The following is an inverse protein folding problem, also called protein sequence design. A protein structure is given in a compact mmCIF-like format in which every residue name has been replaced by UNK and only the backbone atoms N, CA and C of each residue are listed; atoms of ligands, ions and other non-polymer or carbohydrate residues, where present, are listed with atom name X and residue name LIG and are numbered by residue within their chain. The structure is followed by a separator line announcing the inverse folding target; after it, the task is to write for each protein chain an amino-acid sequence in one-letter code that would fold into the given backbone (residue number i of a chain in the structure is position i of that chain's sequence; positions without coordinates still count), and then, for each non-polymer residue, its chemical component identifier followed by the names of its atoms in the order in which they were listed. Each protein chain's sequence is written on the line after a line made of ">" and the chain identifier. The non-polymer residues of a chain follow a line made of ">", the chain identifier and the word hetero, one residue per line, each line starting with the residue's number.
data_IF_080766065185
#
_entry.id   IF_080766065185
#
_cell.length_a   1.000
_cell.length_b   1.000
_cell.length_c   1.000
_cell.angle_alpha   90.00
_cell.angle_beta   90.00
_cell.angle_gamma   90.00
#
_symmetry.space_group_name_H-M   'P 1'
#
loop_
_entity.id
_entity.type
_entity.pdbx_description
1 polymer ?
#
# COMPACT_ATOMS: atom_id res chain seq x y z
N UNK A 1 -2.84 -17.92 18.16
CA UNK A 1 -3.10 -16.84 17.20
C UNK A 1 -2.70 -15.97 17.96
N UNK A 2 -2.07 -14.91 17.50
CA UNK A 2 -1.40 -13.74 17.78
C UNK A 2 -2.22 -12.51 17.14
N UNK A 3 -2.43 -11.65 17.92
CA UNK A 3 -2.96 -10.32 17.75
C UNK A 3 -1.92 -9.05 16.83
N UNK A 4 -1.88 -8.88 15.44
CA UNK A 4 -1.14 -7.94 15.48
C UNK A 4 -1.49 -6.46 15.64
N UNK A 5 -0.84 -6.18 16.61
CA UNK A 5 -0.71 -4.84 17.30
C UNK A 5 -0.23 -3.14 16.37
N UNK A 6 -0.96 -2.10 16.22
CA UNK A 6 -0.22 -1.50 15.31
C UNK A 6 0.66 -1.17 15.46
N UNK A 7 1.97 -0.36 14.87
CA UNK A 7 1.20 -0.23 13.49
C UNK A 7 1.53 -1.47 12.85
N UNK A 8 0.97 -1.57 11.76
CA UNK A 8 0.87 -2.29 10.51
C UNK A 8 0.51 -1.67 9.14
N UNK A 9 1.21 -2.48 8.38
CA UNK A 9 0.73 -3.10 6.94
C UNK A 9 0.22 -4.28 6.86
N UNK A 10 -1.09 -4.68 6.50
CA UNK A 10 -1.07 -6.23 6.25
C UNK A 10 -1.76 -5.59 4.25
N UNK A 11 -1.43 -6.90 3.59
CA UNK A 11 -1.51 -6.75 2.30
C UNK A 11 -1.84 -8.74 2.33
N UNK A 12 -3.80 -8.68 1.77
CA UNK A 12 -3.63 -10.20 1.97
C UNK A 12 -3.90 -10.98 0.57
N UNK A 13 -3.79 -10.03 -0.63
CA UNK A 13 -3.91 -10.85 -2.32
C UNK A 13 -3.40 -9.39 -2.82
N UNK A 14 -2.50 -8.39 -3.06
CA UNK A 14 -2.45 -8.02 -4.07
C UNK A 14 -0.95 -8.01 -3.91
N UNK A 15 0.27 -8.23 -3.59
CA UNK A 15 1.56 -8.34 -3.34
C UNK A 15 2.52 -8.94 -4.79
N UNK A 16 2.81 -8.26 -5.34
CA UNK A 16 4.05 -9.04 -6.29
C UNK A 16 5.67 -8.62 -5.72
N UNK A 17 6.05 -9.82 -6.00
CA UNK A 17 7.75 -10.13 -5.88
C UNK A 17 8.93 -9.60 -6.77
N UNK A 18 10.01 -9.24 -6.51
CA UNK A 18 10.97 -8.86 -7.26
C UNK A 18 10.79 -7.90 -8.55
N UNK A 19 9.44 -7.88 -8.79
CA UNK A 19 8.83 -7.20 -10.17
C UNK A 19 7.69 -6.76 -9.99
N UNK A 20 8.00 -5.34 -10.68
CA UNK A 20 6.70 -4.62 -10.26
C UNK A 20 5.60 -4.98 -11.36
N UNK A 21 4.25 -5.22 -11.11
CA UNK A 21 3.53 -5.30 -12.09
C UNK A 21 3.28 -4.63 -13.67
N UNK A 22 2.78 -4.96 -14.41
CA UNK A 22 3.11 -3.94 -15.99
C UNK A 22 1.28 -3.76 -15.94
N UNK A 23 1.47 -2.60 -15.60
CA UNK A 23 -0.66 -1.99 -15.85
C UNK A 23 -0.08 -0.85 -16.85
N UNK A 24 -1.02 -0.08 -17.45
CA UNK A 24 -1.53 0.68 -18.53
C UNK A 24 -1.23 1.89 -17.44
N UNK A 25 -0.83 3.22 -17.95
CA UNK A 25 -0.43 4.25 -17.09
C UNK A 25 -1.79 5.05 -16.79
N UNK A 26 -3.26 4.75 -17.02
CA UNK A 26 -4.53 5.03 -16.87
C UNK A 26 -4.79 4.11 -15.66
N UNK A 27 -5.07 3.03 -15.71
CA UNK A 27 -5.19 2.14 -14.21
C UNK A 27 -4.18 2.46 -13.15
N UNK A 28 -2.87 2.74 -13.58
CA UNK A 28 -1.84 3.63 -12.25
C UNK A 28 -2.23 4.78 -11.87
N UNK A 29 -2.73 5.82 -12.52
CA UNK A 29 -3.45 6.99 -12.17
C UNK A 29 -4.90 6.62 -11.49
N UNK A 30 -5.63 6.28 -11.92
CA UNK A 30 -6.97 5.77 -11.38
C UNK A 30 -6.26 5.15 -9.96
N UNK A 31 -5.67 4.13 -9.84
CA UNK A 31 -5.70 3.31 -8.68
C UNK A 31 -4.73 4.59 -7.64
N UNK A 32 -3.94 5.60 -8.10
CA UNK A 32 -3.13 6.26 -6.93
C UNK A 32 -4.18 7.45 -6.65
N UNK A 33 -5.24 7.90 -7.29
CA UNK A 33 -6.50 8.57 -7.37
C UNK A 33 -7.32 7.60 -6.23
N UNK A 34 -7.64 6.79 -6.40
CA UNK A 34 -8.77 6.12 -5.32
C UNK A 34 -7.51 5.98 -4.08
N UNK A 35 -6.11 5.33 -4.38
CA UNK A 35 -5.55 5.53 -2.54
C UNK A 35 -5.20 6.52 -2.11
N UNK A 36 -5.09 7.76 -2.59
CA UNK A 36 -5.54 9.17 -2.24
C UNK A 36 -6.43 9.85 -1.54
N UNK A 37 -7.70 9.42 -1.98
CA UNK A 37 -8.94 9.32 -1.54
C UNK A 37 -9.20 8.86 -0.19
N UNK A 38 -9.17 7.65 -0.19
CA UNK A 38 -8.97 6.50 0.79
C UNK A 38 -8.00 7.33 2.03
N UNK A 39 -6.60 7.84 1.80
CA UNK A 39 -5.83 8.11 3.00
C UNK A 39 -5.91 9.03 3.23
N UNK A 40 -6.22 10.10 2.36
CA UNK A 40 -6.66 11.84 2.40
C UNK A 40 -5.43 12.41 3.23
N UNK A 41 -5.18 12.84 3.98
CA UNK A 41 -3.63 13.07 4.92
C UNK A 41 -2.73 12.49 4.74
N UNK A 42 -3.15 11.15 5.16
CA UNK A 42 -1.85 10.25 5.39
C UNK A 42 -1.32 9.34 4.21
N UNK A 43 -2.06 10.14 2.77
CA UNK A 43 -1.52 9.37 1.55
C UNK A 43 0.45 9.69 1.31
N UNK A 44 0.76 11.00 1.46
CA UNK A 44 1.64 10.83 1.83
C UNK A 44 3.15 10.09 2.61
N UNK A 45 2.55 9.55 3.47
CA UNK A 45 3.00 8.59 4.75
C UNK A 45 2.74 7.17 4.56
N UNK A 46 1.43 7.02 3.40
CA UNK A 46 1.60 5.42 3.03
C UNK A 46 2.53 5.22 1.52
N UNK A 47 2.61 6.25 0.73
CA UNK A 47 3.52 6.17 -0.20
C UNK A 47 4.91 5.90 0.14
N UNK A 48 5.34 6.39 1.53
CA UNK A 48 7.10 6.25 1.91
C UNK A 48 6.68 4.97 2.32
N UNK A 49 5.82 4.06 2.94
CA UNK A 49 5.43 3.19 3.27
C UNK A 49 5.85 2.17 1.69
N UNK A 50 4.73 2.27 0.85
CA UNK A 50 5.06 1.68 -0.30
C UNK A 50 6.45 2.23 -1.09
N UNK A 51 7.16 2.88 -1.01
CA UNK A 51 8.12 3.13 -2.01
C UNK A 51 9.46 1.61 -0.67
N UNK A 52 9.25 2.12 0.64
CA UNK A 52 9.63 0.74 1.43
C UNK A 52 9.67 -0.35 0.87
N UNK A 53 9.09 -1.07 1.00
CA UNK A 53 9.10 -2.48 0.21
C UNK A 53 8.89 -2.53 -0.64
N UNK A 54 8.72 -1.39 -1.78
CA UNK A 54 9.74 -1.42 -3.32
C UNK A 54 11.14 -1.93 -3.41
N UNK A 55 11.52 -0.75 -2.18
CA UNK A 55 12.89 -0.90 -1.89
C UNK A 55 13.51 -2.81 -1.54
N UNK A 56 12.47 -2.91 -0.87
CA UNK A 56 12.65 -4.69 -0.66
C UNK A 56 12.39 -5.60 -1.89
N UNK A 57 11.89 -5.21 -3.24
CA UNK A 57 11.87 -6.08 -4.04
C UNK A 57 9.85 -6.49 -3.67
N UNK A 58 9.40 -5.75 -3.05
CA UNK A 58 7.83 -5.98 -2.62
C UNK A 58 6.93 -5.27 -3.31
N UNK A 59 5.85 -5.04 -3.98
CA UNK A 59 5.19 -4.39 -4.43
C UNK A 59 3.60 -4.63 -4.21
N UNK A 60 3.15 -3.47 -3.30
CA UNK A 60 1.95 -3.91 -2.83
C UNK A 60 0.85 -2.81 -3.72
N UNK A 61 -0.13 -3.10 -3.91
CA UNK A 61 -1.48 -2.77 -4.22
C UNK A 61 -3.02 -2.67 -3.84
N UNK A 62 -2.84 -3.94 -2.83
CA UNK A 62 -4.61 -3.74 -2.03
C UNK A 62 -3.60 -3.33 -0.29
N UNK A 63 -3.52 -1.80 -0.62
CA UNK A 63 -3.55 -1.65 0.69
C UNK A 63 -4.84 -0.45 0.69
N UNK A 64 -5.44 -0.47 2.00
CA UNK A 64 -6.16 0.40 2.34
C UNK A 64 -6.25 1.01 4.11
N UNK A 65 -6.81 1.70 4.41
CA UNK A 65 -7.35 2.41 5.83
C UNK A 65 -7.97 0.66 6.59
N UNK A 66 -8.43 -0.07 6.25
CA UNK A 66 -8.90 -1.32 6.77
C UNK A 66 -7.64 -1.94 6.96
N UNK A 67 -6.76 -2.07 6.66
CA UNK A 67 -5.77 -3.39 6.40
C UNK A 67 -4.17 -2.66 6.94
N UNK A 68 -4.18 -1.15 6.65
CA UNK A 68 -3.22 -0.15 7.01
C UNK A 68 -3.07 0.58 8.28
N UNK A 69 -2.82 0.33 9.53
CA UNK A 69 -3.18 0.90 10.81
C UNK A 69 -1.95 1.83 11.73
N UNK A 70 -1.80 2.98 11.91
CA UNK A 70 -1.03 4.13 12.31
C UNK A 70 -0.75 4.01 13.55
N UNK A 71 -0.18 4.52 14.69
CA UNK A 71 0.13 4.82 15.77
C UNK A 71 -0.77 5.86 16.62
N UNK A 72 -1.64 6.65 15.73
CA UNK A 72 -2.62 7.84 16.28
C UNK A 72 -3.08 7.38 18.09
#
# INVERSE_FOLDING_TARGET
>A
MTIVKRPFVLDFAGAYLDTRPEFPVEVWAEWETEKREQFEERWPTVQQILEAFEDLGIYLLDVSPANSAFLD
#
